data_IF_015789038850
#
_entry.id   IF_015789038850
#
_cell.length_a   1.000
_cell.length_b   1.000
_cell.length_c   1.000
_cell.angle_alpha   90.00
_cell.angle_beta   90.00
_cell.angle_gamma   90.00
#
_symmetry.space_group_name_H-M   'P 1'
#
loop_
_entity.id
_entity.type
_entity.pdbx_description
1 polymer ?
#
# COMPACT_ATOMS: atom_id res chain seq x y z
N UNK A 1 10.32 -4.73 11.00
CA UNK A 1 9.10 -5.46 10.84
C UNK A 1 8.81 -6.39 9.71
N UNK A 2 8.33 -7.67 10.25
CA UNK A 2 8.73 -8.96 9.50
C UNK A 2 8.20 -9.36 8.32
N UNK A 3 7.08 -7.99 7.70
CA UNK A 3 6.46 -8.32 6.74
C UNK A 3 6.88 -7.25 5.64
N UNK A 4 8.03 -6.46 5.82
CA UNK A 4 8.91 -5.93 4.83
C UNK A 4 8.77 -6.72 3.21
N UNK A 5 9.09 -6.71 2.18
CA UNK A 5 9.10 -7.20 0.49
C UNK A 5 10.95 -7.78 1.12
N UNK A 6 11.67 -6.50 1.60
CA UNK A 6 12.61 -7.20 1.59
C UNK A 6 12.97 -8.77 2.35
N UNK A 7 12.12 -8.64 3.60
CA UNK A 7 12.34 -10.06 3.98
C UNK A 7 12.13 -11.50 3.64
N UNK A 8 11.13 -11.40 2.34
CA UNK A 8 11.12 -13.06 1.66
C UNK A 8 11.85 -12.75 1.04
N UNK A 9 13.23 -12.36 0.51
CA UNK A 9 14.91 -12.73 0.38
C UNK A 9 15.27 -13.99 1.23
N UNK A 10 15.51 -14.04 2.29
CA UNK A 10 16.15 -14.86 3.39
C UNK A 10 14.63 -15.32 4.36
N UNK A 11 13.55 -15.32 3.68
CA UNK A 11 12.48 -16.08 4.43
C UNK A 11 12.09 -17.51 3.62
N UNK A 12 12.32 -18.57 4.93
CA UNK A 12 12.57 -19.96 4.56
C UNK A 12 11.16 -20.28 4.58
N UNK A 13 10.29 -20.79 3.47
CA UNK A 13 8.70 -21.38 3.85
C UNK A 13 8.71 -22.60 4.64
N UNK A 14 7.60 -22.44 5.59
CA UNK A 14 7.43 -23.45 6.70
C UNK A 14 6.84 -24.73 5.95
N UNK A 15 7.26 -26.00 6.63
CA UNK A 15 6.80 -27.16 6.55
C UNK A 15 5.86 -27.21 6.92
N UNK A 16 4.25 -26.51 6.57
CA UNK A 16 3.09 -26.80 6.84
C UNK A 16 2.26 -26.49 5.24
N UNK A 17 1.27 -27.30 5.38
CA UNK A 17 -0.23 -26.95 4.37
C UNK A 17 -1.15 -25.79 5.03
N UNK A 18 -1.43 -25.07 3.81
CA UNK A 18 -2.68 -24.49 4.28
C UNK A 18 -2.18 -22.92 4.25
N UNK A 19 -0.85 -22.13 3.85
CA UNK A 19 -0.06 -21.51 4.58
C UNK A 19 -0.30 -19.89 3.32
N UNK A 20 -0.66 -18.96 4.12
CA UNK A 20 -0.62 -17.74 3.34
C UNK A 20 0.45 -16.67 3.82
N UNK A 21 1.49 -16.14 2.66
CA UNK A 21 2.79 -15.14 3.22
C UNK A 21 1.90 -14.19 3.02
N UNK A 22 2.14 -13.18 4.27
CA UNK A 22 1.93 -11.96 4.24
C UNK A 22 2.91 -10.82 4.23
N UNK A 23 3.09 -9.86 3.44
CA UNK A 23 3.10 -8.50 3.24
C UNK A 23 2.79 -7.59 3.59
N UNK A 24 3.20 -6.19 3.65
CA UNK A 24 2.71 -4.69 4.12
C UNK A 24 3.55 -4.10 3.37
N UNK A 25 2.59 -3.61 2.71
CA UNK A 25 3.15 -2.30 1.71
C UNK A 25 3.11 -0.43 1.95
N UNK A 26 3.76 -0.38 2.53
CA UNK A 26 4.37 1.37 2.93
C UNK A 26 5.71 2.19 2.21
N UNK A 27 5.97 1.45 0.77
CA UNK A 27 7.06 2.31 0.85
C UNK A 27 6.92 3.10 -0.52
N UNK A 28 7.49 4.18 -0.30
CA UNK A 28 8.30 4.87 0.64
C UNK A 28 7.64 4.60 1.91
N UNK A 29 8.00 4.84 3.12
CA UNK A 29 7.97 5.17 4.52
C UNK A 29 7.47 6.97 4.23
N UNK A 30 8.59 7.44 3.56
CA UNK A 30 8.52 8.71 3.63
C UNK A 30 7.78 9.54 2.90
N UNK A 31 6.85 8.86 2.43
CA UNK A 31 5.59 9.03 1.84
C UNK A 31 4.09 8.59 2.43
N UNK A 32 4.13 7.52 2.78
CA UNK A 32 2.65 7.26 2.95
C UNK A 32 2.59 7.47 4.83
N UNK A 33 3.73 7.79 5.65
CA UNK A 33 3.35 8.24 6.09
C UNK A 33 3.69 9.72 6.76
N UNK A 34 4.16 10.36 5.43
CA UNK A 34 4.74 12.00 5.79
C UNK A 34 3.66 12.66 6.60
N UNK A 35 4.58 13.30 7.27
CA UNK A 35 4.27 14.59 8.19
C UNK A 35 3.13 13.83 9.39
N UNK A 36 3.40 12.74 9.62
CA UNK A 36 2.32 12.29 10.45
C UNK A 36 2.48 12.73 12.14
N UNK A 37 3.85 12.87 12.33
CA UNK A 37 4.61 13.66 13.51
C UNK A 37 4.13 15.16 13.43
N UNK A 38 3.53 15.91 12.84
CA UNK A 38 3.73 17.25 12.13
C UNK A 38 4.92 17.54 11.30
N UNK A 39 5.42 18.27 11.35
CA UNK A 39 6.41 19.03 10.56
C UNK A 39 7.30 18.25 9.63
N UNK A 40 7.35 18.58 8.31
CA UNK A 40 8.44 17.70 7.32
C UNK A 40 8.24 18.31 5.58
N UNK A 41 9.07 17.69 4.90
CA UNK A 41 9.23 17.93 3.41
C UNK A 41 7.57 17.33 3.08
N UNK A 42 6.69 18.30 2.11
CA UNK A 42 6.28 17.36 1.19
C UNK A 42 6.83 16.19 0.04
N UNK A 43 6.51 15.45 0.03
CA UNK A 43 7.15 14.64 -1.20
C UNK A 43 5.51 14.17 -2.23
N UNK A 44 5.57 14.31 -3.14
CA UNK A 44 4.40 13.72 -4.32
C UNK A 44 4.76 12.75 -5.01
N UNK A 45 3.43 11.65 -4.64
CA UNK A 45 3.52 10.28 -5.70
C UNK A 45 2.40 10.64 -7.27
N UNK A 46 3.01 9.91 -8.73
CA UNK A 46 4.51 10.06 -8.78
C UNK A 46 5.66 11.32 -8.62
N UNK A 47 7.04 10.95 -8.45
CA UNK A 47 8.02 11.91 -7.91
C UNK A 47 8.79 11.74 -7.76
N UNK A 48 10.02 12.26 -7.33
CA UNK A 48 11.62 12.31 -6.56
C UNK A 48 11.13 12.10 -4.86
N UNK A 49 11.51 11.14 -4.23
CA UNK A 49 11.57 10.63 -3.13
C UNK A 49 12.60 9.96 -2.24
N UNK A 50 13.31 10.46 -1.52
CA UNK A 50 14.86 9.92 -1.07
C UNK A 50 15.87 9.63 -1.94
N UNK A 51 15.47 10.60 -2.96
CA UNK A 51 16.68 10.45 -4.19
C UNK A 51 16.34 9.46 -5.28
N UNK A 52 15.26 8.62 -5.27
CA UNK A 52 14.85 7.90 -6.67
C UNK A 52 13.34 8.26 -6.81
N UNK A 53 13.53 8.21 -8.31
CA UNK A 53 12.10 8.12 -8.75
C UNK A 53 11.12 7.33 -8.29
N UNK A 54 10.00 7.54 -7.55
CA UNK A 54 9.12 6.58 -7.11
C UNK A 54 7.65 6.77 -8.61
N UNK A 55 7.56 5.45 -9.28
CA UNK A 55 6.24 5.57 -9.83
C UNK A 55 5.87 3.74 -9.68
N UNK A 56 5.03 3.48 -10.54
CA UNK A 56 4.40 2.09 -11.03
C UNK A 56 5.62 1.36 -10.98
N UNK A 57 6.05 1.38 -11.57
CA UNK A 57 7.42 0.64 -11.64
C UNK A 57 8.70 0.69 -10.35
N UNK A 58 8.85 1.60 -10.20
CA UNK A 58 9.17 1.41 -8.72
C UNK A 58 8.93 0.53 -7.83
N UNK A 59 7.41 0.60 -7.78
CA UNK A 59 6.31 0.21 -6.95
C UNK A 59 6.81 -1.86 -6.82
N UNK A 60 6.84 -1.97 -8.39
CA UNK A 60 7.12 -3.29 -8.44
C UNK A 60 8.42 -3.65 -8.30
N UNK A 61 9.71 -2.66 -8.49
CA UNK A 61 10.88 -3.59 -8.12
C UNK A 61 11.06 -3.17 -7.11
N UNK A 62 10.24 -2.87 -5.71
CA UNK A 62 9.94 -3.16 -4.26
C UNK A 62 9.64 -4.15 -3.96
N UNK A 63 8.48 -4.60 -4.60
CA UNK A 63 7.58 -6.28 -4.59
C UNK A 63 8.26 -7.27 -5.01
N UNK A 64 8.95 -7.14 -6.02
CA UNK A 64 10.01 -8.04 -6.65
C UNK A 64 10.82 -9.43 -5.84
N UNK A 65 10.83 -9.17 -4.47
CA UNK A 65 11.44 -10.24 -3.72
C UNK A 65 10.49 -11.57 -3.44
N UNK A 66 8.97 -10.68 -3.05
CA UNK A 66 8.18 -11.31 -2.69
C UNK A 66 7.20 -12.05 -3.70
N UNK A 67 7.39 -11.52 -4.99
CA UNK A 67 6.77 -12.31 -6.13
C UNK A 67 7.81 -13.52 -6.59
N UNK A 68 9.23 -13.46 -6.68
CA UNK A 68 9.77 -14.29 -6.79
C UNK A 68 9.71 -15.19 -5.87
N UNK A 69 9.63 -14.74 -4.59
CA UNK A 69 9.29 -15.65 -3.60
C UNK A 69 8.00 -16.66 -4.12
N UNK A 70 7.39 -16.10 -3.98
CA UNK A 70 6.00 -16.74 -4.82
C UNK A 70 6.08 -17.42 -5.69
N UNK A 71 6.82 -17.43 -6.79
CA UNK A 71 7.08 -18.25 -8.02
C UNK A 71 7.87 -19.58 -7.50
N UNK A 72 9.29 -18.87 -6.93
CA UNK A 72 10.12 -19.92 -6.44
C UNK A 72 9.46 -21.36 -5.60
N UNK A 73 8.08 -21.02 -4.22
CA UNK A 73 7.70 -22.03 -3.27
C UNK A 73 6.04 -22.17 -4.08
N UNK A 74 5.95 -21.73 -5.19
CA UNK A 74 4.33 -22.08 -5.54
C UNK A 74 3.48 -21.53 -4.20
N UNK A 75 3.63 -21.16 -3.90
CA UNK A 75 2.94 -20.08 -2.80
C UNK A 75 1.75 -18.92 -2.90
N UNK A 76 0.71 -18.87 -1.85
CA UNK A 76 -0.32 -17.78 -1.59
C UNK A 76 0.45 -16.30 -1.05
N UNK A 77 -0.10 -15.25 -2.04
CA UNK A 77 0.81 -14.40 -1.30
C UNK A 77 -0.37 -13.38 -0.72
N UNK A 78 -1.07 -12.96 0.48
CA UNK A 78 -1.74 -11.48 0.81
C UNK A 78 -1.56 -10.28 1.17
N UNK A 79 -1.55 -9.16 0.58
CA UNK A 79 -0.95 -8.14 1.02
C UNK A 79 -2.02 -7.38 2.32
N UNK A 80 -1.65 -7.88 3.35
CA UNK A 80 -2.28 -7.55 4.65
C UNK A 80 -2.63 -6.25 4.94
N UNK A 81 -1.58 -5.52 4.41
CA UNK A 81 -1.90 -3.74 4.88
C UNK A 81 -1.48 -2.89 3.77
N UNK A 82 -2.00 -1.60 3.48
CA UNK A 82 -0.62 -0.78 2.52
C UNK A 82 -1.98 0.47 2.37
N UNK A 83 -1.18 1.57 2.72
CA UNK A 83 -2.29 2.97 2.28
C UNK A 83 -1.26 3.50 1.84
N UNK A 84 -1.60 5.35 1.96
CA UNK A 84 -1.44 6.29 2.21
C UNK A 84 -1.65 7.51 2.69
N UNK A 85 -1.29 8.33 3.88
CA UNK A 85 -1.97 9.44 4.61
C UNK A 85 -2.43 10.29 3.35
N UNK A 86 -3.84 10.74 4.37
CA UNK A 86 -4.68 11.57 3.25
C UNK A 86 -4.27 12.88 2.45
N UNK A 87 -3.30 13.20 3.16
CA UNK A 87 -2.64 14.67 2.95
C UNK A 87 -1.44 14.59 1.71
N UNK A 88 -0.91 13.36 1.19
CA UNK A 88 0.14 13.35 1.01
C UNK A 88 -0.12 13.02 -0.70
N UNK A 89 0.37 14.41 -1.51
CA UNK A 89 -0.37 14.45 -2.97
C UNK A 89 -0.17 13.30 -3.40
N UNK A 90 -1.14 12.78 -4.61
CA UNK A 90 -1.05 11.62 -5.41
C UNK A 90 -1.16 10.40 -4.63
N UNK A 91 -2.07 10.29 -3.30
CA UNK A 91 -2.19 8.95 -2.94
C UNK A 91 -3.31 8.42 -3.23
N UNK A 92 -4.14 8.72 -4.26
CA UNK A 92 -5.09 8.41 -4.74
C UNK A 92 -4.58 7.55 -5.98
N UNK A 93 -3.30 7.72 -6.48
CA UNK A 93 -2.61 7.19 -7.52
C UNK A 93 -1.53 6.33 -7.17
N UNK A 94 -1.05 6.52 -5.85
CA UNK A 94 0.05 5.23 -5.17
C UNK A 94 -0.85 4.10 -4.97
N UNK A 95 -2.33 4.23 -4.45
CA UNK A 95 -3.27 3.35 -3.88
C UNK A 95 -3.43 3.00 -5.39
N UNK A 96 -3.78 3.49 -6.28
CA UNK A 96 -4.03 2.52 -7.83
C UNK A 96 -3.02 2.27 -8.43
N UNK A 97 -1.96 2.14 -8.33
CA UNK A 97 -0.94 2.11 -9.13
C UNK A 97 -0.40 0.51 -8.05
N UNK A 98 -0.31 0.69 -6.56
CA UNK A 98 -0.37 -0.55 -5.73
C UNK A 98 -1.64 -1.84 -6.27
N UNK A 99 -3.05 -1.27 -6.08
CA UNK A 99 -3.69 -2.23 -6.74
C UNK A 99 -3.73 -3.04 -7.78
N UNK A 100 -3.62 -2.04 -8.95
CA UNK A 100 -3.11 -2.98 -10.65
C UNK A 100 -1.50 -3.60 -10.45
N UNK A 101 -0.79 -3.47 -9.67
CA UNK A 101 0.42 -4.51 -9.21
C UNK A 101 -0.34 -5.85 -8.55
N UNK A 102 -0.96 -5.52 -7.17
CA UNK A 102 -1.72 -6.51 -6.40
C UNK A 102 -2.52 -7.40 -7.31
N UNK A 103 -3.26 -6.97 -8.41
CA UNK A 103 -4.59 -7.72 -8.93
C UNK A 103 -3.31 -8.66 -10.36
N UNK A 104 -2.67 -7.87 -11.12
CA UNK A 104 -1.61 -8.51 -11.74
C UNK A 104 -0.82 -9.41 -11.08
N UNK A 105 -0.49 -9.64 -9.99
CA UNK A 105 0.47 -10.38 -9.61
C UNK A 105 -0.60 -11.85 -9.01
N UNK A 106 -2.08 -11.89 -8.76
CA UNK A 106 -3.17 -12.30 -8.24
C UNK A 106 -2.89 -12.64 -6.89
N UNK A 107 -2.46 -11.44 -6.20
CA UNK A 107 -2.72 -11.47 -4.69
C UNK A 107 -3.91 -10.62 -3.94
N UNK A 108 -4.20 -11.10 -3.33
CA UNK A 108 -5.74 -10.92 -2.14
C UNK A 108 -4.83 -9.72 -1.26
N UNK A 109 -5.71 -8.45 -1.37
CA UNK A 109 -4.96 -7.62 -0.55
C UNK A 109 -6.22 -6.74 0.52
N UNK A 110 -5.61 -6.07 1.50
CA UNK A 110 -6.96 -5.53 2.17
C UNK A 110 -5.69 -3.76 2.67
N UNK A 111 -6.98 -3.33 2.30
CA UNK A 111 -6.66 -1.55 2.86
C UNK A 111 -6.56 -1.37 4.07
N UNK A 112 -5.53 -0.65 4.69
CA UNK A 112 -4.99 0.06 6.11
C UNK A 112 -5.57 1.87 5.62
N UNK A 113 -5.92 2.37 6.57
CA UNK A 113 -7.34 1.88 7.53
C UNK A 113 -8.65 2.36 7.08
N UNK A 114 -9.76 1.61 7.13
CA UNK A 114 -11.04 1.84 7.18
C UNK A 114 -11.25 2.45 8.63
N UNK A 115 -11.67 3.20 8.87
CA UNK A 115 -12.40 4.15 9.99
C UNK A 115 -11.72 3.86 11.50
N UNK A 116 -10.07 3.54 11.20
CA UNK A 116 -9.30 3.24 12.22
C UNK A 116 -8.99 4.39 12.99
N UNK A 117 -8.13 4.91 11.77
CA UNK A 117 -7.63 6.45 12.64
C UNK A 117 -7.79 7.39 11.24
N UNK A 118 -7.67 8.46 11.21
CA UNK A 118 -8.42 9.44 10.29
C UNK A 118 -7.59 9.72 9.03
N UNK A 119 -6.25 10.11 9.11
CA UNK A 119 -5.33 10.29 8.33
C UNK A 119 -4.99 9.03 7.27
N UNK A 120 -5.49 7.86 7.52
CA UNK A 120 -5.43 6.55 6.33
C UNK A 120 -6.71 6.24 6.68
N UNK A 121 -8.46 6.63 6.50
CA UNK A 121 -9.32 6.56 6.23
C UNK A 121 -9.69 7.55 5.03
N UNK A 122 -9.87 6.64 4.09
CA UNK A 122 -10.41 7.08 2.67
C UNK A 122 -11.78 7.89 3.06
N UNK A 123 -12.54 7.93 3.90
CA UNK A 123 -13.47 8.72 4.02
C UNK A 123 -13.49 10.41 4.68
N UNK A 124 -11.89 10.51 4.97
CA UNK A 124 -11.72 11.60 5.22
C UNK A 124 -10.67 12.61 4.64
N UNK A 125 -10.96 13.73 4.76
CA UNK A 125 -9.93 14.82 4.22
C UNK A 125 -9.69 15.97 5.27
N UNK A 126 -8.13 16.21 4.68
CA UNK A 126 -7.90 17.78 5.55
C UNK A 126 -6.20 17.76 5.22
N UNK A 127 -5.71 18.74 5.73
CA UNK A 127 -3.94 18.99 5.40
C UNK A 127 -3.33 18.46 6.54
N UNK A 128 -4.19 17.73 7.50
CA UNK A 128 -3.35 17.44 8.35
C UNK A 128 -4.30 16.27 9.45
N UNK A 129 -3.77 15.96 10.39
CA UNK A 129 -4.67 15.03 11.15
C UNK A 129 -5.58 15.82 12.04
N UNK A 130 -5.49 16.78 12.64
CA UNK A 130 -6.41 17.65 13.57
C UNK A 130 -7.29 18.30 12.66
N UNK A 131 -7.26 18.48 11.30
CA UNK A 131 -8.08 19.57 10.30
C UNK A 131 -8.72 17.97 9.48
N UNK A 132 -8.50 16.97 9.52
CA UNK A 132 -9.30 16.28 8.67
C UNK A 132 -10.55 16.06 9.14
N UNK A 133 -11.46 15.82 8.18
CA UNK A 133 -13.25 16.13 8.05
C UNK A 133 -13.64 14.44 7.39
N UNK A 134 -14.84 14.49 7.90
CA UNK A 134 -15.41 13.11 6.93
C UNK A 134 -15.69 13.95 5.86
N UNK A 135 -15.72 13.23 4.53
CA UNK A 135 -16.32 13.72 3.19
C UNK A 135 -17.22 12.49 2.65
N UNK A 136 -18.49 12.89 1.84
CA UNK A 136 -19.10 12.01 0.93
C UNK A 136 -18.49 11.18 0.57
N UNK A 137 -17.34 11.40 -0.86
CA UNK A 137 -16.05 10.31 -1.52
C UNK A 137 -14.94 11.04 -1.47
N UNK A 138 -13.98 10.56 -1.03
CA UNK A 138 -12.16 10.87 -1.47
C UNK A 138 -12.19 10.47 -2.97
N UNK A 139 -11.12 11.08 -3.50
CA UNK A 139 -10.24 10.02 -4.54
C UNK A 139 -9.68 8.85 -4.09
N UNK A 140 -9.31 9.14 -3.19
CA UNK A 140 -8.94 7.25 -2.73
C UNK A 140 -9.75 6.24 -2.37
N UNK A 141 -11.25 6.87 -1.99
CA UNK A 141 -12.13 6.22 -1.90
C UNK A 141 -12.56 5.84 -2.98
N UNK A 142 -12.76 6.33 -4.18
CA UNK A 142 -13.28 6.27 -5.36
C UNK A 142 -12.24 4.64 -6.14
N UNK A 143 -11.18 4.90 -6.30
CA UNK A 143 -10.03 3.91 -6.36
C UNK A 143 -10.49 2.47 -5.56
N UNK A 144 -10.58 2.64 -4.24
CA UNK A 144 -11.30 1.23 -3.31
C UNK A 144 -12.51 0.69 -3.88
N UNK A 145 -13.49 1.46 -4.22
CA UNK A 145 -15.01 1.29 -4.59
C UNK A 145 -14.63 0.80 -6.18
N UNK A 146 -13.49 0.92 -6.55
CA UNK A 146 -13.56 0.75 -8.60
C UNK A 146 -13.44 -0.41 -8.52
N UNK A 147 -12.08 -1.07 -7.69
CA UNK A 147 -11.38 -2.66 -7.83
C UNK A 147 -12.09 -3.60 -6.91
N UNK A 148 -12.87 -2.97 -5.48
CA UNK A 148 -14.00 -3.92 -5.21
C UNK A 148 -15.34 -4.22 -5.94
N UNK A 149 -15.50 -3.71 -6.98
CA UNK A 149 -16.72 -3.95 -7.96
C UNK A 149 -16.24 -5.12 -8.89
N UNK A 150 -14.99 -5.39 -8.81
CA UNK A 150 -14.63 -6.33 -9.73
C UNK A 150 -14.79 -7.84 -9.11
N UNK A 151 -15.10 -7.87 -8.07
CA UNK A 151 -14.94 -9.20 -7.14
C UNK A 151 -16.60 -9.64 -7.50
N UNK A 152 -16.66 -10.56 -8.31
CA UNK A 152 -17.56 -11.84 -7.94
C UNK A 152 -17.89 -12.32 -6.88
N UNK A 153 -19.34 -12.58 -6.87
CA UNK A 153 -20.45 -12.89 -5.89
C UNK A 153 -20.50 -14.38 -5.79
#
# INVERSE_FOLDING_TARGET
MADKSETFTYLSPLAMHNIIYKVHMYAPGSFTHQRLRGKGEIVTYPGMIEGEMWNKERIRQNLQPVLEFQKRHNCKIYVGEFSAIAWAPGAEKYLNDCIEIFEEYGWDWTYHAFREWVGWSVEHEGPNASEMKPVDMTPRQKVLRRYFRLNER
#
